data_IF_929879859283
#
_entry.id   IF_929879859283
#
_cell.length_a   1.000
_cell.length_b   1.000
_cell.length_c   1.000
_cell.angle_alpha   90.00
_cell.angle_beta   90.00
_cell.angle_gamma   90.00
#
_symmetry.space_group_name_H-M   'P 1'
#
loop_
_entity.id
_entity.type
_entity.pdbx_description
1 polymer ?
#
# COMPACT_ATOMS: atom_id res chain seq x y z
N UNK A 1 -14.91 1.46 -6.74
CA UNK A 1 -13.61 1.24 -7.33
C UNK A 1 -12.45 0.40 -6.36
N UNK A 2 -12.15 -0.58 -6.69
CA UNK A 2 -10.83 -0.87 -5.76
C UNK A 2 -9.20 -0.46 -5.77
N UNK A 3 -8.95 -0.04 -4.97
CA UNK A 3 -7.34 0.82 -4.45
C UNK A 3 -6.21 -0.26 -3.69
N UNK A 4 -5.15 0.11 -3.27
CA UNK A 4 -4.28 -0.38 -2.72
C UNK A 4 -3.53 0.48 -1.89
N UNK A 5 -2.93 0.08 -0.68
CA UNK A 5 -2.22 0.89 0.17
C UNK A 5 -1.00 1.39 -0.40
N UNK A 6 -0.63 2.16 -0.64
CA UNK A 6 1.05 2.85 -0.91
C UNK A 6 1.99 2.81 -0.03
N UNK A 7 1.30 3.60 1.27
CA UNK A 7 2.16 3.73 2.64
C UNK A 7 2.27 3.01 3.36
N UNK A 8 3.09 3.04 4.61
CA UNK A 8 3.87 1.89 5.01
C UNK A 8 2.72 1.22 5.78
N UNK A 9 1.76 2.45 7.04
CA UNK A 9 0.46 2.50 7.45
C UNK A 9 -0.32 3.72 7.24
N UNK A 10 -1.33 3.77 6.61
CA UNK A 10 -2.18 4.75 5.88
C UNK A 10 -2.81 4.88 7.24
N UNK A 11 -3.09 6.29 7.93
CA UNK A 11 -4.19 6.31 8.59
C UNK A 11 -5.86 6.58 7.81
N UNK A 12 -6.38 6.36 8.60
CA UNK A 12 -8.65 6.22 7.99
C UNK A 12 -8.67 7.00 9.31
N UNK A 13 -9.37 8.37 8.85
CA UNK A 13 -9.98 9.16 9.65
C UNK A 13 -11.79 9.05 9.98
N UNK A 14 -12.09 9.93 10.80
CA UNK A 14 -13.53 9.82 10.68
C UNK A 14 -13.61 11.42 10.07
N UNK A 15 -13.14 11.76 9.51
CA UNK A 15 -13.71 13.27 9.31
C UNK A 15 -11.97 13.33 7.96
N UNK A 16 -12.37 14.30 6.99
CA UNK A 16 -11.84 14.68 5.94
C UNK A 16 -10.74 15.96 6.28
N UNK A 17 -9.84 15.39 7.57
CA UNK A 17 -8.92 16.49 7.65
C UNK A 17 -8.01 15.88 8.89
N UNK A 18 -6.62 15.76 8.71
CA UNK A 18 -5.27 15.39 9.67
C UNK A 18 -5.76 15.12 10.78
N UNK A 19 -6.69 16.89 11.41
CA UNK A 19 -6.84 16.85 12.86
C UNK A 19 -8.32 16.80 13.21
N UNK A 20 -8.24 15.41 13.41
CA UNK A 20 -9.59 14.19 13.95
C UNK A 20 -9.00 12.92 14.19
N UNK A 21 -10.08 12.87 14.95
CA UNK A 21 -9.89 11.17 15.49
C UNK A 21 -9.15 10.11 14.36
N UNK A 22 -8.44 9.23 14.72
CA UNK A 22 -7.52 8.13 14.03
C UNK A 22 -8.86 6.96 14.07
N UNK A 23 -10.01 6.40 13.34
CA UNK A 23 -10.63 5.52 13.17
C UNK A 23 -9.85 4.29 13.21
N UNK A 24 -9.10 4.12 12.11
CA UNK A 24 -8.22 3.06 12.23
C UNK A 24 -6.98 3.28 11.45
N UNK A 25 -6.56 1.91 10.78
CA UNK A 25 -4.96 2.16 10.15
C UNK A 25 -5.40 0.80 8.96
N UNK A 26 -4.51 1.02 7.73
CA UNK A 26 -4.82 0.04 6.67
C UNK A 26 -3.24 -0.23 6.41
N UNK A 27 -2.40 -1.31 5.89
CA UNK A 27 -1.25 -1.67 6.00
C UNK A 27 -0.97 -1.51 4.67
N UNK A 28 0.21 -1.24 4.24
CA UNK A 28 1.27 -1.24 2.89
C UNK A 28 0.45 -2.69 1.61
N UNK A 29 -0.10 -2.60 0.71
CA UNK A 29 -0.45 -3.57 0.05
C UNK A 29 -1.71 -4.19 0.38
N UNK A 30 -2.14 -3.79 1.37
CA UNK A 30 -4.16 -3.81 1.77
C UNK A 30 -4.92 -3.47 0.73
N UNK A 31 -5.73 -3.99 0.02
CA UNK A 31 -6.61 -3.69 -0.16
C UNK A 31 -8.03 -2.46 0.20
N UNK A 32 -8.40 -1.47 -0.72
CA UNK A 32 -9.67 -0.80 -0.13
C UNK A 32 -10.43 -0.40 -1.20
N UNK A 33 -11.82 -0.65 -0.74
CA UNK A 33 -12.96 0.29 -2.00
C UNK A 33 -13.06 1.35 -1.55
N UNK A 34 -12.54 1.91 -2.69
CA UNK A 34 -13.52 3.51 -3.03
C UNK A 34 -14.73 3.50 -2.95
N UNK A 35 -15.57 4.24 -2.30
CA UNK A 35 -16.77 4.32 -1.88
C UNK A 35 -17.36 5.66 -2.16
N UNK A 36 -16.50 7.05 -2.26
CA UNK A 36 -17.17 8.17 -2.91
C UNK A 36 -15.69 9.13 -2.84
N UNK A 37 -15.91 10.21 -3.47
CA UNK A 37 -14.83 11.45 -3.29
C UNK A 37 -15.78 12.03 -2.54
N UNK A 38 -15.16 12.98 -0.99
CA UNK A 38 -15.66 13.53 -0.40
C UNK A 38 -15.37 14.89 -0.01
N UNK A 39 -13.90 15.27 -0.18
CA UNK A 39 -14.01 16.63 0.38
C UNK A 39 -12.75 16.87 -0.29
N UNK A 40 -11.66 17.65 -1.45
CA UNK A 40 -10.23 18.00 -1.38
C UNK A 40 -9.64 16.50 -1.81
N UNK A 41 -8.85 16.44 -1.18
CA UNK A 41 -8.11 14.72 -1.52
C UNK A 41 -8.54 14.30 -0.22
N UNK A 42 -9.62 14.24 0.13
CA UNK A 42 -10.40 12.87 1.08
C UNK A 42 -11.31 12.09 -0.11
N UNK A 43 -11.22 10.69 0.48
CA UNK A 43 -12.11 9.54 -0.14
C UNK A 43 -12.88 8.53 1.16
N UNK A 44 -13.60 8.29 0.38
CA UNK A 44 -14.48 7.68 1.57
C UNK A 44 -14.22 6.21 1.30
N UNK A 45 -13.59 4.71 2.01
CA UNK A 45 -13.20 3.53 1.71
C UNK A 45 -13.91 2.44 2.44
N UNK A 46 -13.70 1.61 2.14
CA UNK A 46 -14.24 0.52 3.04
C UNK A 46 -13.01 -0.55 3.13
N UNK A 47 -13.12 -1.47 3.86
CA UNK A 47 -11.63 -2.13 4.31
C UNK A 47 -12.38 -3.77 3.78
N UNK A 48 -11.05 -4.19 3.58
CA UNK A 48 -11.82 -5.93 3.66
C UNK A 48 -12.68 -6.26 4.38
N UNK A 49 -12.13 -6.15 5.70
CA UNK A 49 -13.32 -6.45 6.55
C UNK A 49 -14.87 -5.69 7.08
N UNK A 50 -14.81 -4.83 5.95
CA UNK A 50 -16.13 -3.62 6.02
C UNK A 50 -16.31 -2.75 6.89
N UNK A 51 -15.13 -2.26 7.08
CA UNK A 51 -15.38 -1.00 7.69
C UNK A 51 -14.59 0.49 7.40
N UNK A 52 -15.95 0.86 7.10
CA UNK A 52 -15.42 2.93 6.53
C UNK A 52 -14.82 3.48 6.84
N UNK A 53 -14.40 4.22 6.24
CA UNK A 53 -13.74 5.34 7.07
C UNK A 53 -12.86 6.07 5.81
N UNK A 54 -12.26 7.36 6.06
CA UNK A 54 -11.85 8.68 5.16
C UNK A 54 -10.52 8.35 5.46
N UNK A 55 -10.05 8.32 3.83
CA UNK A 55 -8.54 8.19 4.01
C UNK A 55 -8.43 9.52 2.68
N UNK A 56 -6.81 9.69 2.72
CA UNK A 56 -5.99 11.12 2.02
C UNK A 56 -6.07 10.25 0.92
N UNK A 57 -6.10 10.74 -0.43
CA UNK A 57 -5.66 10.29 -1.63
C UNK A 57 -4.10 9.86 -1.71
N UNK A 58 -2.94 10.50 -1.19
CA UNK A 58 -1.35 10.25 -0.95
C UNK A 58 -1.32 8.51 -0.37
N UNK A 59 -2.55 7.76 0.01
CA UNK A 59 -1.84 6.57 0.85
C UNK A 59 -2.36 5.67 -0.05
N UNK A 60 -3.60 5.67 -0.96
CA UNK A 60 -3.43 4.52 -2.01
C UNK A 60 -3.73 4.85 -3.96
N UNK A 61 -3.08 3.82 -4.37
CA UNK A 61 -3.06 3.64 -5.81
C UNK A 61 -4.44 3.35 -6.23
N UNK A 62 -5.22 3.74 -7.10
CA UNK A 62 -6.31 2.94 -7.52
C UNK A 62 -5.87 1.72 -8.58
N UNK A 63 -6.59 0.75 -8.52
CA UNK A 63 -6.20 -0.69 -9.29
C UNK A 63 -5.81 -0.90 -10.59
N UNK A 64 -6.93 0.52 -11.14
CA UNK A 64 -6.65 0.58 -13.00
C UNK A 64 -4.78 1.40 -13.15
N UNK A 65 -4.47 2.30 -12.28
CA UNK A 65 -2.96 2.29 -12.00
C UNK A 65 -1.77 1.45 -11.88
N UNK A 66 -2.48 0.57 -11.21
CA UNK A 66 -1.51 -0.45 -10.72
C UNK A 66 -1.00 -1.57 -12.08
N UNK A 67 0.00 -2.08 -11.67
CA UNK A 67 0.94 -2.85 -12.72
C UNK A 67 -0.01 -4.22 -12.58
N UNK A 68 -0.44 -4.65 -13.72
CA UNK A 68 -1.13 -5.94 -13.65
C UNK A 68 -0.56 -7.05 -12.85
N UNK A 69 0.78 -7.19 -12.82
CA UNK A 69 1.26 -8.08 -12.27
C UNK A 69 1.12 -8.06 -11.11
N UNK A 70 1.22 -6.67 -10.37
CA UNK A 70 0.94 -6.48 -8.81
C UNK A 70 -0.81 -7.25 -8.95
N UNK A 71 -1.30 -6.77 -9.67
CA UNK A 71 -3.22 -7.21 -8.97
C UNK A 71 -3.17 -8.42 -9.19
N UNK A 72 -2.67 -8.87 -10.44
CA UNK A 72 -2.92 -10.82 -10.13
C UNK A 72 -2.17 -11.57 -9.18
N UNK A 73 -0.99 -11.04 -8.99
CA UNK A 73 0.01 -12.26 -8.05
C UNK A 73 -0.66 -12.16 -6.57
N UNK A 74 -0.84 -13.60 -6.40
CA UNK A 74 -0.76 -14.30 -5.05
C UNK A 74 0.07 -13.30 -3.69
N UNK A 75 -0.44 -12.30 -3.04
CA UNK A 75 -0.06 -11.79 -1.86
C UNK A 75 0.68 -12.48 -1.12
N UNK A 76 2.08 -12.47 -0.63
CA UNK A 76 2.44 -12.88 0.86
C UNK A 76 2.12 -11.85 1.98
N UNK A 77 2.69 -11.94 3.25
CA UNK A 77 2.46 -11.68 4.20
C UNK A 77 3.57 -11.14 5.17
N UNK A 78 3.97 -9.57 5.32
CA UNK A 78 5.18 -9.88 6.34
C UNK A 78 4.83 -10.05 7.75
N UNK A 79 5.95 -11.23 8.06
CA UNK A 79 5.63 -11.88 9.66
C UNK A 79 6.77 -10.89 10.68
N UNK A 80 7.59 -10.53 10.41
CA UNK A 80 8.43 -9.37 10.88
C UNK A 80 7.70 -8.35 11.32
N UNK A 81 8.24 -7.54 12.80
CA UNK A 81 8.10 -6.71 12.73
C UNK A 81 8.06 -5.40 12.13
N UNK A 82 8.97 -5.27 11.09
CA UNK A 82 8.97 -4.66 10.16
C UNK A 82 9.92 -4.63 8.72
N UNK A 83 9.85 -4.64 7.80
CA UNK A 83 11.20 -5.02 6.84
C UNK A 83 11.02 -3.92 5.30
N UNK A 84 12.56 -3.59 5.59
CA UNK A 84 12.63 -2.61 4.88
C UNK A 84 12.74 -2.90 3.11
N UNK A 85 12.52 -2.54 1.92
CA UNK A 85 12.41 -2.91 0.71
C UNK A 85 13.44 -1.74 -0.07
N UNK A 86 14.58 -2.39 -0.41
CA UNK A 86 15.48 -1.64 -1.15
C UNK A 86 15.23 -2.13 -2.49
N UNK A 87 16.19 -1.36 -3.31
CA UNK A 87 16.33 -1.70 -4.72
C UNK A 87 16.78 -2.25 -5.59
N UNK A 88 17.82 -3.18 -4.83
CA UNK A 88 18.79 -4.11 -4.97
C UNK A 88 18.92 -4.79 -3.59
N UNK A 89 18.67 -6.43 -3.76
CA UNK A 89 19.16 -7.88 -2.67
C UNK A 89 20.74 -7.04 -2.08
N UNK A 90 20.70 -6.12 -1.75
CA UNK A 90 22.03 -6.09 -0.52
C UNK A 90 21.46 -4.59 0.49
N UNK A 91 21.95 -4.37 1.32
CA UNK A 91 21.95 -3.41 2.71
C UNK A 91 22.23 -2.21 1.94
N UNK A 92 23.15 -1.74 1.11
CA UNK A 92 23.48 -0.61 1.03
C UNK A 92 23.08 0.17 -0.39
N UNK A 93 21.78 -0.41 -0.19
CA UNK A 93 21.00 -0.12 -1.96
C UNK A 93 20.46 0.71 -1.18
N UNK A 94 19.37 1.86 -2.02
CA UNK A 94 18.84 2.33 -2.07
C UNK A 94 17.06 2.19 -1.11
N UNK A 95 17.31 2.63 -0.38
CA UNK A 95 15.57 2.54 0.61
C UNK A 95 14.43 2.93 -0.39
N UNK A 96 13.57 2.19 -0.28
CA UNK A 96 12.44 2.10 -1.41
C UNK A 96 11.09 2.40 0.02
N UNK A 97 10.73 1.42 0.35
CA UNK A 97 9.53 1.44 1.36
C UNK A 97 9.63 0.44 2.61
N UNK A 98 9.37 1.09 3.52
CA UNK A 98 9.02 0.41 5.39
C UNK A 98 7.79 -0.67 4.74
N UNK A 99 7.61 -1.80 5.06
CA UNK A 99 6.57 -2.59 5.63
C UNK A 99 6.10 -3.03 6.89
N UNK A 100 5.65 -2.84 7.62
CA UNK A 100 4.87 -3.40 8.61
C UNK A 100 4.30 -5.01 8.58
N UNK A 101 4.52 -5.29 10.03
CA UNK A 101 4.44 -6.45 10.03
C UNK A 101 2.59 -6.68 9.64
N UNK A 102 1.96 -7.76 8.91
CA UNK A 102 0.56 -7.13 8.47
C UNK A 102 0.73 -6.85 6.80
N UNK A 103 1.62 -5.57 6.33
CA UNK A 103 1.15 -5.64 5.21
C UNK A 103 2.06 -7.22 4.21
N UNK A 104 1.41 -6.31 2.70
CA UNK A 104 1.38 -7.25 1.77
C UNK A 104 2.57 -7.40 0.67
N UNK A 105 3.20 -8.22 0.30
CA UNK A 105 3.84 -8.36 -0.91
C UNK A 105 3.70 -8.56 -2.43
N UNK A 106 4.06 -8.62 -3.33
CA UNK A 106 4.04 -9.88 -4.41
C UNK A 106 5.68 -10.38 -4.92
N UNK A 107 5.23 -11.46 -4.87
CA UNK A 107 7.01 -12.44 -5.44
C UNK A 107 7.16 -12.26 -6.79
N UNK A 108 7.53 -11.53 -7.40
CA UNK A 108 7.82 -11.53 -8.72
C UNK A 108 9.55 -12.67 -8.91
N UNK A 109 8.97 -13.71 -10.07
CA UNK A 109 10.31 -14.33 -10.70
C UNK A 109 11.53 -13.60 -11.04
N UNK A 110 12.35 -14.05 -10.28
CA UNK A 110 14.15 -13.18 -10.74
C UNK A 110 13.53 -13.07 -12.33
N UNK A 111 13.72 -12.19 -12.89
CA UNK A 111 14.10 -11.29 -14.18
C UNK A 111 15.72 -11.93 -14.11
N UNK A 112 16.23 -12.47 -14.77
CA UNK A 112 17.90 -12.52 -15.05
C UNK A 112 17.99 -11.32 -15.21
N UNK A 113 19.06 -10.38 -14.17
CA UNK A 113 19.52 -9.11 -14.50
C UNK A 113 20.65 -9.75 -16.04
N UNK A 114 20.40 -9.09 -16.99
CA UNK A 114 21.60 -8.65 -18.26
C UNK A 114 22.69 -7.75 -17.50
N UNK A 115 23.31 -8.25 -16.76
CA UNK A 115 24.49 -7.69 -16.47
C UNK A 115 25.05 -6.65 -17.79
N UNK A 116 24.81 -5.35 -17.62
CA UNK A 116 25.37 -4.19 -18.39
C UNK A 116 26.61 -4.66 -17.95
N UNK A 117 27.59 -4.94 -18.89
CA UNK A 117 29.47 -4.84 -18.70
C UNK A 117 29.42 -3.22 -18.43
N UNK A 118 30.13 -2.80 -17.43
CA UNK A 118 30.86 -1.36 -17.53
C UNK A 118 31.06 -1.11 -18.75
#
# INVERSE_FOLDING_TARGET
>A
MKAWIIRDIAPLMTKPTTMCELADEALFGMPVEILSHEKEDWYRVRTHYRYEALIHRDCFLPEELCDSRWVEAVKKVVITPYADIHAEPKVQSPFLQGIPRGGRVAIFPEVESVRCQK
#
